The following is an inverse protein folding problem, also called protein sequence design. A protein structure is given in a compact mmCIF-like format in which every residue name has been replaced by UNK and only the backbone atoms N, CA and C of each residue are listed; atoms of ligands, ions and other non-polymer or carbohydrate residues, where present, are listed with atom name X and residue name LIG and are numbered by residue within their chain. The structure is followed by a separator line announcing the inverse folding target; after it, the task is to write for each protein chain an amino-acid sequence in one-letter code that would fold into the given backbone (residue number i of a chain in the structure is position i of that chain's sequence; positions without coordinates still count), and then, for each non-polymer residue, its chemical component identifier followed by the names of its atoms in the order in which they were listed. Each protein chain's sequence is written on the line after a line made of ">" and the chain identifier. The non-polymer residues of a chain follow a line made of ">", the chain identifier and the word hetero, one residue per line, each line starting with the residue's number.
data_IF_248641050014
#
_entry.id   IF_248641050014
#
_cell.length_a   1.000
_cell.length_b   1.000
_cell.length_c   1.000
_cell.angle_alpha   90.00
_cell.angle_beta   90.00
_cell.angle_gamma   90.00
#
_symmetry.space_group_name_H-M   'P 1'
#
loop_
_entity.id
_entity.type
_entity.pdbx_description
1 polymer ?
#
# COMPACT_ATOMS: atom_id res chain seq x y z
N UNK A 1 -11.63 27.26 -3.23
CA UNK A 1 -10.44 27.52 -3.67
C UNK A 1 -9.90 26.11 -3.92
N UNK A 2 -9.36 25.76 -5.31
CA UNK A 2 -8.33 24.79 -5.37
C UNK A 2 -7.30 24.70 -5.05
N UNK A 3 -7.27 24.12 -3.90
CA UNK A 3 -5.85 23.87 -2.99
C UNK A 3 -4.68 23.35 -4.10
N UNK A 4 -3.64 24.11 -4.26
CA UNK A 4 -2.63 23.71 -5.59
C UNK A 4 -2.66 22.14 -5.62
N UNK A 5 -2.94 21.36 -6.44
CA UNK A 5 -2.61 19.70 -6.66
C UNK A 5 -1.62 19.25 -5.36
N UNK A 6 -2.38 18.57 -4.77
CA UNK A 6 -1.29 17.35 -3.92
C UNK A 6 -0.95 16.73 -5.07
N UNK A 7 0.44 16.55 -4.82
CA UNK A 7 1.31 15.22 -6.16
C UNK A 7 1.83 14.22 -5.14
N UNK A 8 1.77 13.30 -5.64
CA UNK A 8 2.61 11.71 -4.81
C UNK A 8 3.65 11.10 -5.98
N UNK A 9 4.39 10.90 -5.09
CA UNK A 9 5.73 10.92 -5.90
C UNK A 9 6.25 9.60 -4.96
N UNK A 10 7.13 8.65 -6.21
CA UNK A 10 7.34 7.10 -5.04
C UNK A 10 8.87 7.55 -5.36
N UNK A 11 9.50 6.79 -3.58
CA UNK A 11 11.14 7.32 -3.55
C UNK A 11 11.37 5.87 -3.25
N UNK A 12 12.84 5.45 -2.76
CA UNK A 12 13.28 4.52 -1.73
C UNK A 12 12.66 4.50 -0.42
N UNK A 13 12.49 3.41 0.04
CA UNK A 13 11.82 3.06 1.29
C UNK A 13 13.22 3.87 2.57
N UNK A 14 13.67 4.82 2.71
CA UNK A 14 14.59 4.99 4.14
C UNK A 14 13.72 4.56 5.76
N UNK A 15 14.85 4.15 6.17
CA UNK A 15 14.77 3.50 7.87
C UNK A 15 13.77 4.29 8.13
N UNK A 16 13.96 5.31 8.19
CA UNK A 16 13.30 6.81 8.83
C UNK A 16 12.43 6.59 8.49
N UNK A 17 11.69 6.44 7.04
CA UNK A 17 9.85 5.85 6.93
C UNK A 17 10.14 5.07 7.54
N UNK A 18 10.28 3.77 7.39
CA UNK A 18 9.77 2.70 7.95
C UNK A 18 9.40 2.48 9.08
N UNK A 19 10.13 3.66 10.20
CA UNK A 19 10.20 4.03 11.55
C UNK A 19 8.87 4.91 11.78
N UNK A 20 8.76 5.61 10.57
CA UNK A 20 7.76 6.19 10.97
C UNK A 20 6.07 5.99 10.51
N UNK A 21 6.52 5.00 9.64
CA UNK A 21 4.86 4.16 9.19
C UNK A 21 4.70 3.22 10.60
N UNK A 22 5.92 2.42 11.39
CA UNK A 22 5.59 2.00 12.18
C UNK A 22 4.74 2.49 13.45
N UNK A 23 4.59 4.24 13.29
CA UNK A 23 3.92 4.96 14.51
C UNK A 23 2.89 4.95 14.30
N UNK A 24 1.88 4.65 13.03
CA UNK A 24 0.90 4.97 12.44
C UNK A 24 -0.65 4.23 13.20
N UNK A 25 -1.23 4.84 13.93
CA UNK A 25 -1.96 4.46 14.97
C UNK A 25 -3.48 5.08 13.42
N UNK A 26 -4.58 3.64 12.93
CA UNK A 26 -5.21 3.75 12.36
C UNK A 26 -6.99 2.92 13.17
N UNK A 27 -8.06 4.67 13.29
CA UNK A 27 -9.04 4.29 14.10
C UNK A 27 -10.07 2.83 13.90
N UNK A 28 -10.64 2.33 14.11
CA UNK A 28 -11.30 0.88 14.28
C UNK A 28 -12.25 1.55 13.46
N UNK A 29 -12.67 0.70 12.41
CA UNK A 29 -12.48 -0.72 11.98
C UNK A 29 -11.15 -0.88 11.64
N UNK A 30 -9.84 -0.18 11.09
CA UNK A 30 -8.90 -0.11 9.61
C UNK A 30 -7.61 -0.15 11.42
N UNK A 31 -7.91 -0.07 12.43
CA UNK A 31 -6.99 -0.46 13.56
C UNK A 31 -6.17 -1.66 12.78
N UNK A 32 -7.04 -2.73 12.31
CA UNK A 32 -6.40 -4.56 11.73
C UNK A 32 -4.78 -3.50 10.69
N UNK A 33 -4.67 -2.74 10.25
CA UNK A 33 -3.18 -2.04 9.03
C UNK A 33 -2.31 -1.49 10.47
N UNK A 34 -2.19 -1.24 11.57
CA UNK A 34 -1.29 -0.63 12.34
C UNK A 34 0.06 -1.63 12.07
N UNK A 35 1.00 -1.36 12.38
CA UNK A 35 2.18 -2.50 12.21
C UNK A 35 3.01 -2.12 13.66
N UNK A 36 3.92 -2.97 13.72
CA UNK A 36 4.67 -3.67 14.98
C UNK A 36 5.64 -2.64 15.51
N UNK A 37 5.84 -1.84 16.71
CA UNK A 37 7.23 -0.90 17.10
C UNK A 37 8.29 -1.46 16.03
N UNK A 38 9.23 -0.47 15.44
CA UNK A 38 9.97 -0.44 14.69
C UNK A 38 10.91 -1.14 15.26
N UNK A 39 11.55 -1.20 16.57
CA UNK A 39 12.57 -1.51 17.11
C UNK A 39 12.65 -3.49 17.35
N UNK A 40 10.72 -4.36 17.01
CA UNK A 40 10.60 -5.36 16.90
C UNK A 40 10.21 -5.68 15.58
N UNK A 41 10.25 -4.87 14.52
CA UNK A 41 9.92 -5.18 12.58
C UNK A 41 11.79 -5.72 12.76
N UNK A 42 12.29 -4.70 12.95
CA UNK A 42 13.49 -4.51 12.91
C UNK A 42 14.78 -5.71 13.53
N UNK A 43 14.84 -6.36 14.60
CA UNK A 43 15.02 -7.31 15.08
C UNK A 43 14.42 -8.58 15.03
N UNK A 44 13.22 -8.52 14.34
CA UNK A 44 12.63 -9.91 14.10
C UNK A 44 13.38 -10.15 12.28
N UNK A 45 14.02 -8.72 11.90
CA UNK A 45 13.80 -8.82 10.44
C UNK A 45 12.33 -9.19 9.14
N UNK A 46 11.48 -8.87 9.88
CA UNK A 46 10.14 -8.97 8.57
C UNK A 46 10.15 -7.69 8.13
N UNK A 47 9.29 -7.51 7.26
CA UNK A 47 8.58 -6.92 6.05
C UNK A 47 9.59 -5.77 5.98
N UNK A 48 9.23 -4.60 5.83
CA UNK A 48 9.79 -3.15 6.00
C UNK A 48 11.07 -3.40 7.25
N UNK A 49 11.02 -3.80 8.27
CA UNK A 49 12.22 -4.49 9.28
C UNK A 49 13.52 -5.19 8.57
N UNK A 50 13.70 -5.66 7.67
CA UNK A 50 14.69 -6.64 6.83
C UNK A 50 15.25 -5.18 5.90
N UNK A 51 16.67 -5.12 5.80
CA UNK A 51 17.14 -4.26 4.90
C UNK A 51 16.81 -4.59 3.32
N UNK A 52 16.88 -5.86 2.80
CA UNK A 52 16.82 -6.41 1.72
C UNK A 52 15.50 -6.45 1.34
N UNK A 53 14.65 -6.86 2.25
CA UNK A 53 13.22 -6.62 1.73
C UNK A 53 13.02 -5.26 1.61
N UNK A 54 13.00 -4.46 2.59
CA UNK A 54 12.74 -2.73 2.49
C UNK A 54 13.61 -2.18 0.88
N UNK A 55 14.53 -2.60 0.92
CA UNK A 55 15.19 -1.99 -0.06
C UNK A 55 14.78 -2.53 -1.55
N UNK A 56 14.07 -4.00 -1.86
CA UNK A 56 13.75 -4.72 -3.05
C UNK A 56 12.46 -4.27 -3.31
N UNK A 57 11.38 -4.37 -2.48
CA UNK A 57 10.11 -4.54 -2.51
C UNK A 57 9.41 -3.20 -1.95
N UNK A 58 9.54 -2.53 -0.98
CA UNK A 58 9.50 -1.42 -0.33
C UNK A 58 9.70 -0.34 -0.92
N UNK A 59 8.85 0.73 -0.96
CA UNK A 59 8.71 2.17 -1.44
C UNK A 59 8.19 3.25 -0.48
N UNK A 60 8.32 4.33 -0.56
CA UNK A 60 8.02 5.87 0.31
C UNK A 60 7.48 6.45 -0.82
N UNK A 61 5.48 6.56 -0.44
CA UNK A 61 5.15 7.88 -1.23
C UNK A 61 5.33 8.83 -0.53
N UNK A 62 5.68 10.26 -1.05
CA UNK A 62 6.09 11.47 -0.81
C UNK A 62 5.44 12.38 -1.12
N UNK A 63 4.57 13.38 -0.98
CA UNK A 63 4.46 14.23 -1.23
C UNK A 63 4.94 15.81 -1.98
N UNK A 64 4.89 16.62 -2.77
CA UNK A 64 5.61 17.80 -3.50
C UNK A 64 6.66 17.97 -2.38
N UNK A 65 6.27 18.34 -1.27
CA UNK A 65 7.15 18.77 -0.04
C UNK A 65 8.37 17.92 0.39
N UNK A 66 8.20 16.52 -0.17
CA UNK A 66 8.72 15.36 0.28
C UNK A 66 8.43 14.85 1.95
N UNK A 67 7.15 15.21 1.94
CA UNK A 67 6.81 14.62 3.39
C UNK A 67 6.19 13.29 3.11
N UNK A 68 6.21 12.60 4.33
CA UNK A 68 5.70 10.81 4.09
C UNK A 68 4.04 10.91 4.31
N UNK A 69 3.31 9.98 3.13
CA UNK A 69 2.49 10.24 3.18
C UNK A 69 1.59 8.56 2.89
N UNK A 70 2.77 8.01 2.83
CA UNK A 70 2.22 6.50 2.83
C UNK A 70 3.66 5.84 2.58
N UNK A 71 3.16 4.57 2.37
CA UNK A 71 4.24 3.56 1.65
C UNK A 71 3.44 2.34 0.30
N UNK A 72 4.18 1.41 -0.47
CA UNK A 72 3.31 0.43 -1.20
C UNK A 72 4.66 -0.69 -1.26
N UNK A 73 4.39 -1.74 -1.18
CA UNK A 73 5.18 -3.28 -1.43
C UNK A 73 4.84 -3.42 -2.53
N UNK A 74 5.81 -3.71 -3.53
CA UNK A 74 5.68 -4.17 -5.25
C UNK A 74 5.97 -5.53 -4.86
N UNK A 75 5.46 -6.18 -4.52
CA UNK A 75 5.53 -8.02 -4.08
C UNK A 75 6.19 -9.11 -5.24
N UNK A 76 6.86 -9.35 -5.96
CA UNK A 76 7.38 -9.93 -6.79
C UNK A 76 6.47 -11.37 -6.99
N UNK A 77 6.10 -11.81 -7.94
CA UNK A 77 5.46 -12.89 -8.10
C UNK A 77 6.00 -13.21 -9.49
N UNK A 78 5.66 -14.79 -9.61
CA UNK A 78 5.50 -15.28 -11.17
C UNK A 78 4.28 -14.52 -12.17
N UNK A 79 5.12 -13.93 -13.08
CA UNK A 79 4.16 -12.86 -13.75
C UNK A 79 3.55 -11.73 -13.27
N UNK A 80 3.26 -11.48 -11.77
CA UNK A 80 2.76 -10.82 -11.47
C UNK A 80 3.43 -10.21 -9.97
N UNK A 81 2.92 -8.47 -10.20
CA UNK A 81 3.20 -7.66 -9.02
C UNK A 81 2.49 -7.47 -8.35
N UNK A 82 2.42 -8.13 -6.62
CA UNK A 82 1.18 -8.09 -6.09
C UNK A 82 1.32 -6.41 -5.12
N UNK A 83 0.18 -5.76 -5.08
CA UNK A 83 0.44 -3.96 -4.23
C UNK A 83 0.20 -4.66 -2.94
N UNK A 84 1.07 -4.00 -1.98
CA UNK A 84 0.47 -4.13 -0.33
C UNK A 84 0.67 -2.30 -0.26
N UNK A 85 -0.11 -2.01 0.10
CA UNK A 85 -0.40 -0.30 0.04
C UNK A 85 -1.03 -0.09 1.48
N UNK A 86 -0.65 1.16 2.32
CA UNK A 86 -0.89 1.82 3.55
C UNK A 86 -0.96 3.41 3.09
N UNK A 87 -1.82 4.23 3.34
CA UNK A 87 -2.24 5.64 3.78
C UNK A 87 -2.01 5.91 4.75
N UNK A 88 -1.45 7.51 5.30
CA UNK A 88 -1.20 7.89 6.23
C UNK A 88 -2.27 7.66 7.05
N UNK A 89 -2.57 7.42 8.27
CA UNK A 89 -4.13 7.68 8.62
C UNK A 89 -4.96 9.11 8.26
N UNK A 90 -4.40 9.73 9.00
CA UNK A 90 -4.70 11.38 8.42
C UNK A 90 -5.05 11.77 7.31
N UNK A 91 -4.39 11.54 6.36
CA UNK A 91 -4.88 11.76 4.83
C UNK A 91 -6.10 10.69 4.22
N UNK A 92 -6.73 10.05 5.09
CA UNK A 92 -7.70 8.86 4.57
C UNK A 92 -8.95 9.19 4.25
N UNK A 93 -9.96 9.49 3.65
CA UNK A 93 -11.19 9.70 3.64
C UNK A 93 -10.86 11.10 2.34
N UNK A 94 -9.91 12.08 2.55
CA UNK A 94 -9.65 13.47 1.92
C UNK A 94 -9.67 13.44 0.57
N UNK A 95 -10.42 11.70 -0.54
CA UNK A 95 -10.34 12.43 -1.79
C UNK A 95 -8.87 12.06 -2.45
N UNK A 96 -7.78 11.86 -1.51
CA UNK A 96 -6.75 11.94 -2.23
C UNK A 96 -6.21 10.41 -2.73
N UNK A 97 -7.08 9.45 -2.38
CA UNK A 97 -6.77 8.01 -2.58
C UNK A 97 -6.28 8.04 -4.09
N UNK A 98 -6.96 8.46 -4.96
CA UNK A 98 -7.05 8.14 -6.56
C UNK A 98 -5.61 8.51 -6.82
N UNK A 99 -5.10 9.72 -6.80
CA UNK A 99 -3.86 10.30 -7.23
C UNK A 99 -2.62 9.53 -6.24
N UNK A 100 -2.61 8.95 -4.92
CA UNK A 100 -2.07 7.82 -4.47
C UNK A 100 -1.63 6.78 -5.06
N UNK A 101 -2.48 6.29 -5.30
CA UNK A 101 -2.84 5.06 -6.19
C UNK A 101 -1.91 4.82 -7.52
N UNK A 102 -2.16 6.12 -8.43
CA UNK A 102 -1.67 6.50 -9.37
C UNK A 102 -0.35 6.09 -9.27
N UNK A 103 0.32 7.19 -8.30
CA UNK A 103 1.50 7.42 -8.18
C UNK A 103 2.15 5.45 -7.97
N UNK A 104 1.96 5.08 -7.32
CA UNK A 104 1.91 3.63 -7.01
C UNK A 104 2.08 2.75 -7.99
N UNK A 105 0.39 2.80 -8.80
CA UNK A 105 0.91 2.09 -10.17
C UNK A 105 2.03 2.21 -11.08
N UNK A 106 2.10 3.77 -11.37
CA UNK A 106 2.94 4.23 -11.87
C UNK A 106 4.29 3.74 -12.04
N UNK A 107 4.71 3.58 -10.49
CA UNK A 107 6.32 3.11 -10.11
C UNK A 107 6.10 1.51 -10.34
N UNK A 108 4.86 0.70 -10.34
CA UNK A 108 4.62 -0.69 -10.69
C UNK A 108 4.77 -1.26 -11.71
N UNK A 109 4.55 -0.19 -12.85
CA UNK A 109 4.30 -0.11 -14.01
C UNK A 109 5.91 -0.11 -14.87
N UNK A 110 6.48 0.83 -13.97
CA UNK A 110 8.00 0.96 -14.48
C UNK A 110 8.66 0.16 -14.16
N UNK A 111 8.76 -0.44 -12.79
CA UNK A 111 9.45 -1.57 -12.31
C UNK A 111 9.42 -2.83 -13.23
N UNK A 112 8.16 -3.33 -12.79
CA UNK A 112 7.83 -4.35 -13.81
C UNK A 112 7.01 -4.26 -14.97
N UNK A 113 7.36 -3.92 -15.92
CA UNK A 113 6.34 -3.74 -17.48
C UNK A 113 5.70 -4.44 -18.20
N UNK A 114 6.40 -5.95 -18.05
CA UNK A 114 6.00 -7.48 -18.46
C UNK A 114 4.97 -7.81 -17.37
N UNK A 115 4.72 -7.50 -16.22
CA UNK A 115 3.73 -8.32 -15.29
C UNK A 115 2.83 -7.21 -15.06
N UNK A 116 1.50 -8.47 -14.76
CA UNK A 116 0.16 -7.92 -14.19
C UNK A 116 0.37 -7.40 -13.01
N UNK A 117 -0.23 -6.34 -12.86
CA UNK A 117 -0.52 -5.55 -11.29
C UNK A 117 -1.51 -6.11 -10.33
N UNK A 118 -1.48 -6.71 -9.67
CA UNK A 118 -2.85 -6.95 -8.94
C UNK A 118 -2.86 -6.49 -6.99
N UNK A 119 -3.79 -6.16 -6.15
CA UNK A 119 -3.60 -6.81 -4.79
C UNK A 119 -4.94 -7.17 -4.52
N UNK A 120 -4.53 -7.85 -2.73
CA UNK A 120 -5.76 -8.17 -2.23
C UNK A 120 -6.51 -7.24 -1.19
N UNK A 121 -7.98 -7.63 -0.70
CA UNK A 121 -8.50 -6.25 -0.30
C UNK A 121 -9.49 -7.20 0.83
N UNK A 122 -9.71 -6.94 1.96
CA UNK A 122 -10.50 -7.67 2.25
C UNK A 122 -12.16 -6.85 2.05
N UNK A 123 -12.83 -7.62 1.65
CA UNK A 123 -14.15 -7.63 1.42
C UNK A 123 -14.96 -6.39 1.99
N UNK A 124 -14.96 -6.29 3.26
CA UNK A 124 -15.67 -4.98 3.65
C UNK A 124 -14.69 -4.00 3.67
N UNK A 125 -13.35 -3.93 3.42
CA UNK A 125 -13.00 -2.25 2.96
C UNK A 125 -13.27 -2.19 1.53
N UNK A 126 -14.60 -1.23 1.90
CA UNK A 126 -15.40 -0.83 0.63
C UNK A 126 -14.81 0.87 0.18
N UNK A 127 -14.24 0.95 1.71
CA UNK A 127 -13.38 2.21 0.65
C UNK A 127 -12.12 2.17 0.46
N UNK A 128 -11.23 0.91 0.32
CA UNK A 128 -10.11 1.26 -0.50
C UNK A 128 -10.76 0.12 -1.56
N UNK A 129 -11.40 -0.13 -1.84
CA UNK A 129 -12.22 -1.02 -2.97
C UNK A 129 -12.96 0.18 -3.87
N UNK A 130 -13.68 1.08 -3.18
CA UNK A 130 -13.92 2.16 -4.51
C UNK A 130 -12.80 2.86 -5.21
N UNK A 131 -11.74 3.05 -4.22
CA UNK A 131 -10.75 3.77 -4.95
C UNK A 131 -9.78 3.19 -5.72
N UNK A 132 -9.59 1.89 -5.57
CA UNK A 132 -8.82 0.66 -6.63
C UNK A 132 -10.08 0.55 -7.84
N UNK A 133 -11.38 0.99 -7.81
CA UNK A 133 -12.02 0.62 -9.13
C UNK A 133 -11.85 2.11 -9.94
N UNK A 134 -11.66 3.41 -9.20
CA UNK A 134 -11.72 4.37 -9.81
C UNK A 134 -10.13 4.38 -10.49
N UNK A 135 -9.15 4.08 -10.22
CA UNK A 135 -7.71 3.33 -10.39
C UNK A 135 -8.04 2.01 -11.52
N UNK A 136 -8.72 1.77 -11.98
CA UNK A 136 -8.70 0.57 -12.84
C UNK A 136 -8.41 -0.72 -12.31
N UNK A 137 -8.54 -0.65 -11.47
CA UNK A 137 -8.76 -1.92 -10.67
C UNK A 137 -10.13 -2.68 -10.70
N UNK A 138 -10.12 -4.03 -11.67
CA UNK A 138 -11.36 -4.96 -11.08
C UNK A 138 -11.62 -6.40 -10.47
N UNK A 139 -12.41 -6.42 -9.73
CA UNK A 139 -12.31 -7.71 -8.79
C UNK A 139 -12.59 -8.69 -9.59
N UNK A 140 -11.37 -9.96 -9.72
CA UNK A 140 -11.23 -11.13 -10.67
C UNK A 140 -11.28 -12.59 -10.16
N UNK A 141 -11.26 -11.83 -8.70
CA UNK A 141 -11.36 -13.37 -7.78
C UNK A 141 -12.11 -12.86 -6.26
N UNK A 142 -12.71 -14.39 -5.62
CA UNK A 142 -12.82 -13.98 -4.60
C UNK A 142 -12.49 -15.39 -2.98
N UNK A 143 -11.53 -14.95 -2.35
CA UNK A 143 -11.86 -16.29 -1.51
C UNK A 143 -11.30 -16.37 -0.01
N UNK A 144 -11.10 -17.15 0.84
CA UNK A 144 -10.90 -16.81 1.96
C UNK A 144 -9.19 -17.02 2.53
N UNK A 145 -8.84 -16.23 3.00
CA UNK A 145 -7.30 -16.50 3.64
C UNK A 145 -7.93 -16.49 5.02
N UNK A 146 -6.63 -17.13 5.54
CA UNK A 146 -6.22 -17.51 7.06
C UNK A 146 -5.88 -15.99 7.94
N UNK A 147 -6.24 -15.04 8.43
CA UNK A 147 -5.80 -14.22 9.16
C UNK A 147 -5.46 -14.13 11.13
N UNK A 148 -4.80 -13.53 11.80
CA UNK A 148 -5.01 -13.29 13.03
C UNK A 148 -5.79 -13.67 13.91
N UNK A 149 -7.19 -13.13 13.27
CA UNK A 149 -8.28 -13.27 13.83
C UNK A 149 -9.31 -14.49 13.05
N UNK A 150 -8.85 -14.85 12.42
CA UNK A 150 -9.55 -16.12 11.61
C UNK A 150 -9.54 -16.49 10.10
N UNK A 151 -10.03 -17.13 9.35
CA UNK A 151 -10.38 -16.91 8.36
C UNK A 151 -11.42 -15.60 7.96
N UNK A 152 -10.93 -14.76 6.46
CA UNK A 152 -11.50 -13.73 6.02
C UNK A 152 -11.57 -13.83 4.78
N UNK A 153 -12.85 -12.92 4.18
CA UNK A 153 -13.07 -13.31 2.63
C UNK A 153 -12.00 -11.83 2.13
N UNK A 154 -11.45 -12.03 1.24
CA UNK A 154 -10.06 -11.29 0.36
C UNK A 154 -10.94 -11.38 -1.19
N UNK A 155 -11.05 -9.86 -1.62
CA UNK A 155 -11.18 -10.00 -3.00
C UNK A 155 -9.62 -9.97 -3.76
N UNK A 156 -9.43 -10.47 -4.67
CA UNK A 156 -8.18 -10.45 -5.39
C UNK A 156 -8.83 -9.13 -6.75
N UNK A 157 -8.15 -7.97 -6.85
CA UNK A 157 -8.36 -7.12 -7.84
C UNK A 157 -7.35 -7.05 -8.68
N UNK A 158 -7.33 -6.98 -10.27
CA UNK A 158 -6.26 -6.88 -11.18
C UNK A 158 -6.69 -5.63 -11.55
N UNK A 159 -5.24 -4.75 -11.89
CA UNK A 159 -5.17 -3.17 -12.58
C UNK A 159 -5.71 -3.72 -14.31
N UNK A 160 -6.56 -3.16 -14.94
CA UNK A 160 -6.88 -3.43 -16.18
C UNK A 160 -6.54 -1.95 -17.33
N UNK A 161 -5.53 -2.08 -17.77
CA UNK A 161 -4.97 -1.06 -18.50
C UNK A 161 -5.84 -0.10 -19.31
#
# INVERSE_FOLDING_TARGET
>A
MINPSVTFHVAPMETSHAEEICNWDYTAPYNIYGWMPWEQMQALGIEFGDPQLRNEQYVSILNGQGILCGFAQLFPMEGVVRLGIGMRPDLCGQGLGKIFMDAIVQAALLRYPEREIDLEVLTWNQRAIRTYQKCGFTITDTYERLTPTGNKPFYCMVYDK
#
